data_IF_844128202452
#
_entry.id   IF_844128202452
#
_cell.length_a   1.000
_cell.length_b   1.000
_cell.length_c   1.000
_cell.angle_alpha   90.00
_cell.angle_beta   90.00
_cell.angle_gamma   90.00
#
_symmetry.space_group_name_H-M   'P 1'
#
loop_
_entity.id
_entity.type
_entity.pdbx_description
1 polymer ?
#
# COMPACT_ATOMS: atom_id res chain seq x y z
N UNK A 1 -17.56 -12.40 -30.86
CA UNK A 1 -17.99 -13.29 -30.24
C UNK A 1 -18.60 -12.40 -28.84
N UNK A 2 -19.74 -12.40 -28.26
CA UNK A 2 -20.14 -11.56 -27.13
C UNK A 2 -19.64 -12.18 -26.26
N UNK A 3 -19.41 -11.03 -24.85
CA UNK A 3 -18.68 -10.91 -23.80
C UNK A 3 -19.40 -12.05 -23.34
N UNK A 4 -20.77 -12.28 -23.29
CA UNK A 4 -21.91 -13.16 -22.32
C UNK A 4 -21.29 -14.87 -22.80
N UNK A 5 -20.96 -15.14 -24.21
CA UNK A 5 -20.54 -16.58 -24.79
C UNK A 5 -19.73 -16.96 -24.24
N UNK A 6 -18.45 -15.95 -23.98
CA UNK A 6 -17.67 -16.82 -23.19
C UNK A 6 -17.25 -16.87 -22.13
N UNK A 7 -18.83 -16.24 -21.19
CA UNK A 7 -18.91 -16.53 -19.87
C UNK A 7 -19.27 -18.38 -19.44
N UNK A 8 -20.19 -18.39 -20.68
CA UNK A 8 -20.78 -19.61 -20.47
C UNK A 8 -20.01 -20.64 -20.15
N UNK A 9 -19.13 -20.73 -20.48
CA UNK A 9 -17.98 -22.03 -19.82
C UNK A 9 -17.71 -22.03 -18.83
N UNK A 10 -17.78 -21.01 -18.04
CA UNK A 10 -17.58 -20.82 -16.23
C UNK A 10 -18.99 -21.40 -15.37
N UNK A 11 -19.75 -21.51 -15.98
CA UNK A 11 -21.33 -21.29 -15.24
C UNK A 11 -21.28 -22.90 -14.55
N UNK A 12 -20.70 -23.48 -14.44
CA UNK A 12 -20.90 -24.86 -14.49
C UNK A 12 -19.50 -25.07 -13.62
N UNK A 13 -18.53 -24.20 -12.82
CA UNK A 13 -17.49 -24.43 -12.27
C UNK A 13 -18.08 -24.20 -10.68
N UNK A 14 -17.89 -25.25 -9.91
CA UNK A 14 -17.97 -25.05 -8.18
C UNK A 14 -17.28 -24.25 -7.53
N UNK A 15 -17.57 -22.95 -7.21
CA UNK A 15 -17.05 -21.71 -6.71
C UNK A 15 -16.10 -22.35 -5.47
N UNK A 16 -16.88 -22.88 -4.84
CA UNK A 16 -16.92 -23.02 -3.03
C UNK A 16 -15.80 -24.24 -3.67
N UNK A 17 -15.74 -24.82 -4.21
CA UNK A 17 -14.58 -26.00 -4.69
C UNK A 17 -13.00 -25.78 -4.97
N UNK A 18 -13.31 -24.48 -5.67
CA UNK A 18 -11.99 -23.55 -6.09
C UNK A 18 -11.21 -22.87 -5.12
N UNK A 19 -12.18 -21.77 -4.15
CA UNK A 19 -12.30 -20.93 -3.22
C UNK A 19 -11.10 -22.02 -1.65
N UNK A 20 -11.54 -23.26 -1.85
CA UNK A 20 -10.98 -23.86 -0.82
C UNK A 20 -9.31 -24.51 -1.05
N UNK A 21 -9.32 -24.28 -2.88
CA UNK A 21 -7.60 -24.76 -2.93
C UNK A 21 -6.78 -23.76 -2.62
N UNK A 22 -7.08 -22.31 -2.81
CA UNK A 22 -6.45 -21.08 -2.15
C UNK A 22 -5.79 -21.02 -0.58
N UNK A 23 -5.15 -20.78 -0.45
CA UNK A 23 -3.81 -20.56 0.95
C UNK A 23 -4.89 -19.43 1.58
N UNK A 24 -4.59 -19.27 2.79
CA UNK A 24 -5.01 -17.95 3.56
C UNK A 24 -4.54 -16.38 2.90
N UNK A 25 -3.52 -16.72 3.00
CA UNK A 25 -2.86 -15.33 1.91
C UNK A 25 -3.45 -14.74 0.63
N UNK A 26 -3.32 -16.33 -0.23
CA UNK A 26 -4.06 -15.72 -1.82
C UNK A 26 -5.80 -15.22 -1.28
N UNK A 27 -6.29 -15.58 -0.64
CA UNK A 27 -7.74 -15.33 -0.34
C UNK A 27 -7.56 -14.27 0.02
N UNK A 28 -6.90 -13.61 1.50
CA UNK A 28 -7.23 -12.15 1.36
C UNK A 28 -6.28 -11.30 0.31
N UNK A 29 -5.55 -11.31 -0.98
CA UNK A 29 -5.11 -10.64 -1.90
C UNK A 29 -6.40 -10.83 -2.58
N UNK A 30 -7.33 -11.80 -2.95
CA UNK A 30 -8.38 -12.01 -3.69
C UNK A 30 -9.39 -10.93 -3.15
N UNK A 31 -9.53 -10.66 -2.07
CA UNK A 31 -10.45 -9.84 -1.35
C UNK A 31 -9.94 -8.66 -1.72
N UNK A 32 -8.64 -8.29 -1.59
CA UNK A 32 -8.47 -7.07 -1.56
C UNK A 32 -8.86 -6.76 -3.19
N UNK A 33 -8.15 -7.41 -3.82
CA UNK A 33 -8.58 -6.95 -5.87
C UNK A 33 -10.42 -7.21 -5.66
N UNK A 34 -10.96 -8.01 -5.01
CA UNK A 34 -12.48 -7.35 -5.24
C UNK A 34 -12.84 -6.13 -4.52
N UNK A 35 -12.27 -5.81 -3.47
CA UNK A 35 -12.63 -4.39 -3.12
C UNK A 35 -12.28 -3.58 -4.21
N UNK A 36 -10.85 -3.37 -4.81
CA UNK A 36 -10.84 -1.91 -5.62
C UNK A 36 -11.54 -2.43 -7.12
N UNK A 37 -11.71 -3.58 -7.50
CA UNK A 37 -12.64 -3.58 -8.75
C UNK A 37 -14.44 -3.36 -8.97
N UNK A 38 -14.74 -2.74 -7.59
CA UNK A 38 -16.17 -2.25 -6.78
C UNK A 38 -16.59 -1.56 -7.58
N UNK A 39 -17.41 -1.70 -9.05
CA UNK A 39 -18.30 -0.78 -9.56
C UNK A 39 -18.28 0.36 -8.62
N UNK A 40 -19.05 0.24 -7.29
CA UNK A 40 -19.52 1.15 -6.63
C UNK A 40 -18.60 1.89 -5.67
N UNK A 41 -17.12 1.75 -5.84
CA UNK A 41 -16.13 2.78 -5.80
C UNK A 41 -15.84 4.35 -6.74
N UNK A 42 -16.78 3.92 -7.77
CA UNK A 42 -17.00 5.27 -8.36
C UNK A 42 -17.67 5.99 -7.90
N UNK A 43 -18.59 5.45 -6.93
CA UNK A 43 -19.20 6.60 -6.67
C UNK A 43 -19.21 6.80 -5.38
N UNK A 44 -18.29 6.47 -4.13
CA UNK A 44 -17.87 6.59 -3.23
C UNK A 44 -17.22 7.68 -3.24
N UNK A 45 -17.02 8.76 -2.20
CA UNK A 45 -16.23 10.14 -2.16
C UNK A 45 -14.34 9.90 -2.33
N UNK A 46 -13.61 10.53 -2.90
CA UNK A 46 -12.16 9.84 -3.43
C UNK A 46 -11.16 10.08 -2.18
N UNK A 47 -11.53 10.16 -1.12
CA UNK A 47 -11.11 10.24 0.19
C UNK A 47 -11.54 8.78 0.82
N UNK A 48 -12.63 8.10 0.11
CA UNK A 48 -13.61 6.91 0.78
C UNK A 48 -12.91 6.00 0.39
N UNK A 49 -12.12 6.36 -1.10
CA UNK A 49 -12.07 5.35 -1.96
C UNK A 49 -10.20 4.67 -1.53
N UNK A 50 -9.87 5.41 -1.21
CA UNK A 50 -8.63 5.05 -0.73
C UNK A 50 -8.02 3.58 0.38
N UNK A 51 -7.85 2.72 0.44
CA UNK A 51 -7.46 1.81 0.98
C UNK A 51 -6.56 1.99 2.45
N UNK A 52 -7.20 1.78 3.48
CA UNK A 52 -6.45 1.75 5.09
C UNK A 52 -4.73 1.55 4.82
N UNK A 53 -4.09 2.69 5.10
CA UNK A 53 -3.33 2.02 4.72
C UNK A 53 -2.08 1.46 5.89
N UNK A 54 -3.11 1.36 7.04
CA UNK A 54 -2.23 0.44 8.49
C UNK A 54 -3.13 -0.57 8.63
N UNK A 55 -2.73 -1.69 8.98
CA UNK A 55 -3.25 -3.05 9.30
C UNK A 55 -2.70 -2.71 11.26
N UNK A 56 -2.35 -1.73 11.58
CA UNK A 56 -2.44 -1.58 13.06
C UNK A 56 -3.78 -0.35 13.32
N UNK A 57 -4.35 -1.22 14.33
CA UNK A 57 -5.80 -0.95 15.21
C UNK A 57 -5.12 0.86 15.78
N UNK A 58 -6.06 1.74 15.91
CA UNK A 58 -6.13 2.57 16.68
C UNK A 58 -5.31 2.89 17.94
N UNK A 59 -4.29 3.20 18.69
CA UNK A 59 -3.91 3.18 19.56
C UNK A 59 -4.62 4.04 20.85
N UNK A 60 -5.94 4.44 20.51
CA UNK A 60 -6.91 5.90 21.54
C UNK A 60 -6.42 7.09 21.32
N UNK A 61 -6.74 8.15 22.15
CA UNK A 61 -6.39 8.60 21.79
C UNK A 61 -4.85 9.97 21.72
N UNK A 62 -4.36 10.39 21.13
CA UNK A 62 -3.48 11.07 21.07
C UNK A 62 -2.62 11.37 22.36
N UNK A 63 -1.46 10.26 22.32
CA UNK A 63 -0.31 11.12 23.76
C UNK A 63 0.75 11.50 23.06
N UNK A 64 1.28 12.78 23.18
CA UNK A 64 2.25 13.92 22.53
C UNK A 64 3.58 13.57 22.92
N UNK A 65 3.57 12.76 24.60
CA UNK A 65 4.89 12.76 25.12
C UNK A 65 5.65 11.41 24.70
N UNK A 66 4.75 10.32 24.69
CA UNK A 66 5.00 9.13 23.98
C UNK A 66 5.60 9.70 22.11
N UNK A 67 4.68 10.06 21.56
CA UNK A 67 5.12 10.83 20.64
C UNK A 67 6.76 11.00 20.41
N UNK A 68 6.76 11.76 21.24
CA UNK A 68 7.87 12.77 21.18
C UNK A 68 9.24 12.14 21.75
N UNK A 69 8.88 11.20 22.86
CA UNK A 69 9.86 10.37 23.07
C UNK A 69 10.50 9.20 22.32
N UNK A 70 9.79 8.57 21.13
CA UNK A 70 9.71 7.89 20.27
C UNK A 70 10.61 8.38 19.26
N UNK A 71 10.12 10.32 18.98
CA UNK A 71 10.55 10.58 17.73
C UNK A 71 12.47 11.30 18.11
N UNK A 72 12.39 11.19 19.66
CA UNK A 72 13.87 11.57 20.16
C UNK A 72 14.90 10.32 20.03
N UNK A 73 14.01 8.99 20.29
CA UNK A 73 15.17 7.63 20.54
C UNK A 73 15.35 7.70 18.81
N UNK A 74 14.48 7.71 17.89
CA UNK A 74 15.15 7.27 16.03
C UNK A 74 15.59 8.26 16.01
N UNK A 75 15.85 9.32 16.07
CA UNK A 75 16.82 10.63 16.22
C UNK A 75 18.33 10.19 16.85
N UNK A 76 18.48 9.46 17.78
CA UNK A 76 19.32 9.46 18.52
C UNK A 76 20.27 7.97 17.84
N UNK A 77 19.25 7.46 17.68
CA UNK A 77 19.76 5.54 16.78
C UNK A 77 19.87 6.43 15.49
N UNK A 78 19.40 7.37 14.31
CA UNK A 78 19.75 7.24 13.15
C UNK A 78 20.97 7.41 13.32
N UNK A 79 21.70 6.82 12.26
CA UNK A 79 23.29 6.52 11.93
C UNK A 79 23.23 7.31 10.88
N UNK A 80 24.60 7.89 10.85
CA UNK A 80 25.09 9.07 9.94
C UNK A 80 25.68 8.10 8.82
N UNK A 81 25.54 9.15 7.39
CA UNK A 81 25.79 8.44 6.22
C UNK A 81 27.12 8.10 6.13
N UNK A 82 27.68 6.94 5.74
CA UNK A 82 29.15 6.52 5.70
C UNK A 82 29.96 6.64 4.58
N UNK A 83 29.55 7.27 3.79
CA UNK A 83 30.04 8.32 2.03
C UNK A 83 29.35 9.45 2.16
N UNK A 84 29.71 10.63 3.19
CA UNK A 84 29.51 11.86 2.73
C UNK A 84 30.04 12.50 1.93
N UNK A 85 29.74 12.72 0.42
CA UNK A 85 30.95 13.88 -0.70
C UNK A 85 30.66 15.16 0.51
N UNK A 86 31.68 15.36 0.72
CA UNK A 86 31.98 16.50 1.23
C UNK A 86 31.90 18.16 0.34
N UNK A 87 31.01 18.88 1.34
CA UNK A 87 30.85 20.40 0.68
C UNK A 87 31.72 20.88 0.32
N UNK A 88 32.19 20.88 -0.97
CA UNK A 88 33.63 21.59 -1.33
C UNK A 88 33.57 23.35 -1.22
N UNK A 89 32.34 23.69 -1.40
CA UNK A 89 31.78 25.23 -1.85
C UNK A 89 32.54 25.79 -3.36
N UNK A 90 32.76 25.14 -3.97
CA UNK A 90 32.95 25.44 -5.26
C UNK A 90 31.81 25.47 -6.40
N UNK A 91 31.52 26.17 -7.39
CA UNK A 91 30.57 26.68 -8.05
C UNK A 91 30.56 25.36 -9.18
N UNK A 92 30.38 24.60 -9.39
CA UNK A 92 30.37 23.96 -11.07
C UNK A 92 29.68 24.77 -12.22
N UNK A 93 30.87 25.31 -12.69
CA UNK A 93 30.49 26.24 -13.33
C UNK A 93 30.02 25.10 -14.60
N UNK A 94 28.71 25.33 -15.14
CA UNK A 94 28.29 24.75 -16.68
C UNK A 94 29.41 25.07 -17.72
N UNK A 95 30.24 24.35 -18.08
CA UNK A 95 31.18 24.61 -19.63
C UNK A 95 29.84 23.76 -20.19
N UNK A 96 28.79 24.91 -20.86
CA UNK A 96 28.17 25.00 -22.34
C UNK A 96 29.74 24.83 -23.61
N UNK A 97 29.75 23.76 -24.15
CA UNK A 97 30.58 23.82 -25.40
C UNK A 97 29.09 23.41 -26.47
#
# INVERSE_FOLDING_TARGET
MSFRKELEKYRDVDEDELLKKLSEEELQKLEDELEELDPDKALLPAGLRQKDQTKKAPTGTFQRDDLLAHLEKQAKEHPDREDPVPYTGQKRDSVRQ
#
